data_IF_123656759185
#
_entry.id   IF_123656759185
#
_cell.length_a   1.000
_cell.length_b   1.000
_cell.length_c   1.000
_cell.angle_alpha   90.00
_cell.angle_beta   90.00
_cell.angle_gamma   90.00
#
_symmetry.space_group_name_H-M   'P 1'
#
loop_
_entity.id
_entity.type
_entity.pdbx_description
1 polymer ?
#
# COMPACT_ATOMS: atom_id res chain seq x y z
N UNK A 1 -0.07 -2.38 9.36
CA UNK A 1 -0.80 -0.97 7.90
C UNK A 1 -2.19 -0.83 8.82
N UNK A 2 -3.05 -1.45 9.18
CA UNK A 2 -5.11 -1.23 9.38
C UNK A 2 -4.55 -0.27 10.94
N UNK A 3 -5.36 0.62 11.02
CA UNK A 3 -5.86 1.40 12.33
C UNK A 3 -6.00 0.48 13.40
N UNK A 4 -6.37 0.44 14.71
CA UNK A 4 -7.07 -0.27 15.85
C UNK A 4 -8.62 0.33 15.50
N UNK A 5 -8.70 1.33 15.06
CA UNK A 5 -10.54 1.89 15.38
C UNK A 5 -10.96 1.48 13.78
N UNK A 6 -10.27 1.18 13.08
CA UNK A 6 -11.22 0.64 12.26
C UNK A 6 -11.86 -1.32 12.64
N UNK A 7 -10.81 -1.78 13.18
CA UNK A 7 -10.74 -2.88 14.05
C UNK A 7 -12.36 -3.02 15.04
N UNK A 8 -12.47 -1.91 15.75
CA UNK A 8 -12.73 -1.79 17.27
C UNK A 8 -14.66 -1.25 16.39
N UNK A 9 -14.58 -0.33 15.34
CA UNK A 9 -15.49 0.17 14.72
C UNK A 9 -16.10 -1.25 14.24
N UNK A 10 -15.41 -2.39 13.52
CA UNK A 10 -16.35 -3.31 13.25
C UNK A 10 -16.78 -4.59 13.63
N UNK A 11 -15.75 -4.58 15.38
CA UNK A 11 -16.81 -5.03 16.40
C UNK A 11 -18.00 -4.43 16.87
N UNK A 12 -17.74 -3.21 17.01
CA UNK A 12 -19.43 -2.18 17.81
C UNK A 12 -20.10 -2.57 16.48
N UNK A 13 -19.93 -2.76 15.30
CA UNK A 13 -21.10 -2.55 14.14
C UNK A 13 -21.64 -4.19 14.34
N UNK A 14 -20.80 -5.59 14.49
CA UNK A 14 -21.58 -5.98 14.49
C UNK A 14 -21.99 -6.75 15.57
N UNK A 15 -21.70 -6.25 17.13
CA UNK A 15 -22.00 -6.14 18.53
C UNK A 15 -23.95 -5.22 18.20
N UNK A 16 -23.57 -4.39 17.57
CA UNK A 16 -24.90 -3.62 17.19
C UNK A 16 -25.73 -4.28 16.47
N UNK A 17 -25.55 -4.56 15.46
CA UNK A 17 -26.20 -5.64 14.17
C UNK A 17 -26.52 -6.94 14.47
N UNK A 18 -25.97 -7.76 15.94
CA UNK A 18 -26.47 -8.89 16.43
C UNK A 18 -27.28 -9.07 17.55
N UNK A 19 -26.83 -7.55 18.19
CA UNK A 19 -28.05 -7.51 19.63
C UNK A 19 -26.84 -8.77 20.46
N UNK A 20 -25.62 -8.66 20.16
CA UNK A 20 -24.99 -9.26 21.59
C UNK A 20 -23.61 -8.73 21.67
N UNK A 21 -23.71 -8.82 23.77
CA UNK A 21 -22.47 -8.14 23.34
C UNK A 21 -21.07 -9.38 23.95
N UNK A 22 -21.11 -9.74 22.54
CA UNK A 22 -19.40 -10.67 22.50
C UNK A 22 -18.85 -10.03 21.95
N UNK A 23 -17.56 -10.18 21.70
CA UNK A 23 -16.64 -9.85 20.73
C UNK A 23 -17.13 -10.08 19.05
N UNK A 24 -17.22 -9.05 18.60
CA UNK A 24 -17.47 -9.19 17.21
C UNK A 24 -19.25 -10.13 16.79
N UNK A 25 -19.90 -9.46 18.03
CA UNK A 25 -21.38 -9.94 18.03
C UNK A 25 -21.53 -11.22 17.99
N UNK A 26 -20.19 -12.07 18.58
CA UNK A 26 -20.06 -13.87 18.55
C UNK A 26 -19.39 -13.80 17.03
N UNK A 27 -19.27 -13.54 16.03
CA UNK A 27 -18.51 -14.33 14.70
C UNK A 27 -16.86 -14.11 15.53
N UNK A 28 -16.40 -15.64 14.48
CA UNK A 28 -15.23 -15.95 14.94
C UNK A 28 -14.48 -15.33 13.92
N UNK A 29 -13.52 -14.20 14.57
CA UNK A 29 -12.70 -13.40 13.47
C UNK A 29 -11.18 -14.29 13.15
N UNK A 30 -10.34 -14.34 11.67
CA UNK A 30 -9.73 -14.57 11.59
C UNK A 30 -8.68 -13.83 10.96
N UNK A 31 -7.30 -12.96 11.78
CA UNK A 31 -6.31 -11.92 11.44
C UNK A 31 -5.59 -12.19 10.87
N UNK A 32 -5.03 -11.69 10.08
CA UNK A 32 -3.66 -12.05 8.95
C UNK A 32 -3.10 -10.82 9.18
N UNK A 33 -1.45 -10.86 9.16
CA UNK A 33 -1.10 -9.87 9.33
C UNK A 33 0.62 -10.25 9.91
N UNK A 34 1.40 -9.36 9.66
CA UNK A 34 3.02 -9.53 9.62
C UNK A 34 3.34 -7.69 10.82
N UNK A 35 4.02 -8.24 11.73
CA UNK A 35 4.13 -7.13 12.10
C UNK A 35 5.83 -6.19 12.21
N UNK A 36 6.60 -7.17 11.37
CA UNK A 36 8.09 -6.87 11.18
C UNK A 36 7.45 -5.80 9.98
N UNK A 37 6.27 -5.49 8.79
CA UNK A 37 6.17 -4.64 8.10
C UNK A 37 5.52 -3.47 8.96
N UNK A 38 4.98 -2.88 7.93
CA UNK A 38 4.86 -0.96 7.88
C UNK A 38 3.44 -1.06 9.06
N UNK A 39 3.92 0.01 9.80
CA UNK A 39 3.24 0.46 10.95
C UNK A 39 1.94 1.25 10.56
N UNK A 40 0.71 1.09 10.98
CA UNK A 40 -0.24 2.30 10.61
C UNK A 40 -0.27 3.85 10.06
N UNK A 41 -0.17 4.02 9.11
CA UNK A 41 0.26 5.37 8.47
C UNK A 41 -0.80 6.51 9.91
N UNK A 42 -0.02 7.31 10.27
CA UNK A 42 -0.48 8.14 10.85
C UNK A 42 -0.22 10.06 10.14
N UNK A 43 -1.19 10.83 9.97
CA UNK A 43 -0.57 12.05 8.78
C UNK A 43 -0.03 13.04 9.85
N UNK A 44 1.22 13.04 9.71
CA UNK A 44 2.53 14.21 11.12
C UNK A 44 1.73 13.68 12.43
N UNK A 45 1.81 12.37 12.76
CA UNK A 45 2.23 11.56 13.75
C UNK A 45 3.11 11.16 14.54
N UNK A 46 3.09 11.28 15.76
CA UNK A 46 4.49 11.19 16.59
C UNK A 46 5.13 9.59 16.71
N UNK A 47 5.93 9.11 17.05
CA UNK A 47 5.86 7.75 17.33
C UNK A 47 4.77 7.55 18.25
N UNK A 48 5.01 7.71 19.27
CA UNK A 48 3.90 7.09 20.17
C UNK A 48 1.98 7.10 19.60
N UNK A 49 1.92 8.42 19.00
CA UNK A 49 0.56 7.77 18.25
C UNK A 49 0.50 7.21 17.02
N UNK A 50 1.94 6.57 16.16
CA UNK A 50 1.64 5.23 15.72
C UNK A 50 1.70 4.05 16.38
N UNK A 51 2.36 4.16 16.84
CA UNK A 51 2.19 2.56 18.36
C UNK A 51 0.41 2.48 18.55
N UNK A 52 0.06 3.67 18.95
CA UNK A 52 -1.08 4.35 19.83
C UNK A 52 -2.23 3.37 18.69
N UNK A 53 -1.60 3.74 17.36
CA UNK A 53 -2.81 3.24 16.41
C UNK A 53 -3.00 1.87 15.74
N UNK A 54 -1.86 1.17 16.42
CA UNK A 54 -1.28 -0.02 15.99
C UNK A 54 -2.61 -1.08 16.75
N UNK A 55 -3.08 -2.08 16.56
CA UNK A 55 -4.38 -2.83 16.66
C UNK A 55 -3.75 -3.62 18.05
N UNK A 56 -2.42 -3.70 18.05
CA UNK A 56 -2.37 -4.70 19.63
C UNK A 56 -2.56 -3.69 20.54
N UNK A 57 -2.98 -2.23 20.21
CA UNK A 57 -3.36 -1.38 21.55
C UNK A 57 -4.58 -1.14 21.28
N UNK A 58 -5.47 -2.20 20.99
CA UNK A 58 -6.90 -2.06 21.25
C UNK A 58 -6.96 -3.07 22.46
N UNK A 59 -8.72 -2.06 23.12
CA UNK A 59 -9.08 -3.71 24.02
C UNK A 59 -8.88 -4.63 23.56
N UNK A 60 -9.21 -5.11 22.37
CA UNK A 60 -10.09 -6.42 21.82
C UNK A 60 -8.47 -7.47 21.40
N UNK A 61 -7.63 -6.96 21.92
CA UNK A 61 -6.08 -7.67 21.46
C UNK A 61 -6.22 -8.55 22.57
N UNK A 62 -6.47 -8.72 23.76
CA UNK A 62 -6.45 -9.57 25.09
C UNK A 62 -7.63 -10.66 24.89
N UNK A 63 -8.55 -10.94 23.78
CA UNK A 63 -9.12 -11.34 23.53
C UNK A 63 -8.19 -12.69 22.03
N UNK A 64 -7.57 -11.96 21.52
CA UNK A 64 -6.77 -12.62 20.20
C UNK A 64 -6.26 -13.67 20.61
N UNK A 65 -5.89 -14.69 20.27
CA UNK A 65 -5.20 -15.80 20.27
C UNK A 65 -4.12 -16.00 19.00
N UNK A 66 -3.30 -15.57 19.26
CA UNK A 66 -1.95 -15.34 18.05
C UNK A 66 -1.22 -17.21 17.87
N UNK A 67 -1.31 -17.05 16.75
CA UNK A 67 -0.70 -18.13 15.64
C UNK A 67 0.59 -17.74 14.96
N UNK A 68 1.76 -18.62 15.01
CA UNK A 68 2.54 -17.73 14.32
C UNK A 68 2.74 -19.15 12.98
N UNK A 69 3.12 -18.83 12.18
CA UNK A 69 3.73 -19.36 10.91
C UNK A 69 5.04 -19.13 10.41
N UNK A 70 5.65 -20.31 10.25
CA UNK A 70 7.52 -20.54 10.37
C UNK A 70 8.08 -21.02 8.90
N UNK A 71 7.29 -21.51 8.05
CA UNK A 71 7.57 -21.77 6.70
C UNK A 71 7.85 -20.62 5.56
N UNK A 72 8.56 -20.37 5.36
CA UNK A 72 8.72 -19.27 4.15
C UNK A 72 8.20 -20.06 3.03
N UNK A 73 6.76 -19.77 2.77
CA UNK A 73 6.23 -20.38 1.38
C UNK A 73 6.65 -19.51 -0.05
N UNK A 74 7.19 -18.67 0.42
CA UNK A 74 7.81 -17.02 -1.14
C UNK A 74 9.06 -17.87 -1.42
N UNK A 75 9.93 -17.89 -1.04
CA UNK A 75 11.44 -18.09 -1.73
C UNK A 75 11.77 -19.64 -0.89
N UNK A 76 10.81 -20.50 -1.16
CA UNK A 76 11.14 -21.74 -0.40
C UNK A 76 13.08 -22.47 -1.56
N UNK A 77 12.74 -21.98 -2.40
CA UNK A 77 13.90 -22.56 -3.48
C UNK A 77 15.27 -21.36 -3.10
N UNK A 78 15.57 -20.58 -2.21
CA UNK A 78 16.29 -19.72 -2.57
C UNK A 78 16.72 -19.38 -0.51
N UNK A 79 16.91 -20.89 0.46
CA UNK A 79 16.89 -20.05 1.64
C UNK A 79 17.72 -19.18 2.15
N UNK A 80 18.75 -18.87 1.37
CA UNK A 80 19.47 -18.37 2.15
C UNK A 80 19.00 -16.67 1.67
N UNK A 81 18.21 -16.50 0.85
CA UNK A 81 17.91 -15.16 0.49
C UNK A 81 16.62 -15.11 1.71
N UNK A 82 15.92 -16.51 1.85
CA UNK A 82 15.06 -16.50 3.36
C UNK A 82 15.30 -15.93 4.71
N UNK A 83 16.40 -16.35 4.74
CA UNK A 83 17.23 -16.27 6.42
C UNK A 83 17.51 -14.69 6.46
N UNK A 84 18.06 -13.99 5.20
CA UNK A 84 18.73 -12.89 5.20
C UNK A 84 17.58 -11.93 5.27
N UNK A 85 16.04 -12.43 4.57
CA UNK A 85 15.14 -11.00 4.82
C UNK A 85 14.13 -11.52 6.14
N UNK A 86 14.38 -12.62 7.10
CA UNK A 86 13.95 -12.85 8.48
C UNK A 86 14.91 -12.20 8.96
N UNK A 87 16.24 -12.26 9.30
CA UNK A 87 17.09 -11.06 9.58
C UNK A 87 16.78 -9.92 9.25
N UNK A 88 16.92 -9.14 8.81
CA UNK A 88 16.40 -7.95 8.32
C UNK A 88 14.43 -7.59 9.32
N UNK A 89 13.92 -8.69 8.98
CA UNK A 89 12.59 -8.15 9.70
C UNK A 89 12.62 -8.57 11.25
N UNK A 90 13.62 -9.20 11.41
CA UNK A 90 13.78 -8.81 13.28
C UNK A 90 15.05 -8.59 13.82
N UNK A 91 15.20 -7.39 12.94
CA UNK A 91 16.21 -6.74 13.53
C UNK A 91 17.90 -7.06 13.56
N UNK A 92 17.79 -7.91 13.20
CA UNK A 92 19.04 -9.36 13.29
C UNK A 92 20.14 -8.54 13.00
N UNK A 93 19.49 -8.14 11.38
CA UNK A 93 20.80 -8.17 10.10
C UNK A 93 21.86 -6.74 10.88
N UNK A 94 23.17 -7.03 10.57
CA UNK A 94 24.25 -5.84 11.08
C UNK A 94 23.82 -4.27 10.16
N UNK A 95 23.72 -3.19 10.87
CA UNK A 95 23.37 -1.61 10.61
C UNK A 95 24.96 -1.54 9.84
N UNK A 96 25.18 -0.46 8.92
CA UNK A 96 26.08 0.16 8.32
C UNK A 96 25.60 1.70 9.03
N UNK A 97 26.55 2.67 8.37
CA UNK A 97 26.37 3.98 8.64
C UNK A 97 24.72 4.45 8.58
N UNK A 98 23.85 5.49 9.50
CA UNK A 98 22.74 6.26 9.19
C UNK A 98 22.10 4.73 9.54
N UNK A 99 21.90 3.44 9.70
CA UNK A 99 20.83 2.70 10.47
C UNK A 99 20.37 1.62 8.84
N UNK A 100 21.68 1.92 7.76
CA UNK A 100 21.31 1.79 6.43
C UNK A 100 21.70 -0.18 6.84
N UNK A 101 21.39 -1.41 5.97
CA UNK A 101 21.48 -2.58 5.61
C UNK A 101 22.41 -2.59 4.41
N UNK A 102 23.34 -3.83 4.58
CA UNK A 102 24.48 -3.43 2.86
C UNK A 102 23.54 -4.61 2.69
N UNK A 103 23.18 -4.67 1.27
CA UNK A 103 23.00 -5.55 0.26
C UNK A 103 23.60 -6.58 0.27
N UNK A 104 23.90 -7.87 0.25
CA UNK A 104 24.21 -8.55 -0.49
C UNK A 104 24.51 -8.43 -1.58
N UNK A 105 25.69 -8.50 -2.42
CA UNK A 105 26.64 -8.16 -3.63
C UNK A 105 25.63 -9.11 -4.93
N UNK A 106 24.86 -10.33 -4.23
CA UNK A 106 24.55 -11.57 -4.91
C UNK A 106 23.07 -10.94 -5.01
N UNK A 107 22.11 -9.97 -4.81
CA UNK A 107 21.05 -9.25 -4.62
C UNK A 107 21.40 -8.27 -5.57
N UNK A 108 22.27 -7.42 -6.02
CA UNK A 108 22.75 -6.32 -6.71
C UNK A 108 22.99 -6.92 -8.51
N UNK A 109 22.22 -6.02 -9.33
CA UNK A 109 22.06 -6.65 -10.50
C UNK A 109 22.39 -5.24 -11.37
N UNK A 110 22.85 -5.48 -12.49
CA UNK A 110 23.03 -4.35 -13.82
C UNK A 110 21.91 -4.19 -14.31
N UNK A 111 21.58 -2.82 -14.42
CA UNK A 111 20.45 -1.70 -14.58
C UNK A 111 19.66 -2.54 -16.19
N UNK A 112 20.78 -2.98 -17.48
CA UNK A 112 20.36 -3.16 -18.49
C UNK A 112 19.55 -4.62 -18.83
N UNK A 113 19.35 -5.63 -17.82
CA UNK A 113 19.27 -7.00 -18.16
C UNK A 113 17.93 -7.00 -17.67
N UNK A 114 17.06 -6.11 -17.72
CA UNK A 114 15.60 -6.80 -16.33
C UNK A 114 14.51 -5.96 -16.53
N UNK A 115 14.24 -4.71 -17.42
CA UNK A 115 13.16 -3.92 -16.84
C UNK A 115 11.50 -4.34 -17.30
N UNK A 116 11.50 -5.56 -17.97
CA UNK A 116 10.15 -5.18 -18.84
C UNK A 116 8.95 -6.06 -18.02
N UNK A 117 9.54 -7.01 -16.82
CA UNK A 117 8.60 -7.33 -15.91
C UNK A 117 8.93 -7.09 -14.21
N UNK A 118 9.46 -5.75 -14.04
CA UNK A 118 9.75 -5.82 -12.46
C UNK A 118 8.80 -4.25 -12.28
N UNK A 119 8.99 -4.16 -11.19
CA UNK A 119 8.48 -2.85 -10.62
C UNK A 119 9.94 -2.26 -9.82
N UNK A 120 9.39 -0.76 -10.18
CA UNK A 120 10.16 0.03 -9.50
C UNK A 120 9.99 0.29 -7.81
N UNK A 121 10.29 0.33 -6.81
CA UNK A 121 10.08 0.43 -5.17
C UNK A 121 10.98 2.07 -5.00
N UNK A 122 10.25 3.29 -4.35
CA UNK A 122 10.82 4.43 -3.80
C UNK A 122 10.46 4.55 -2.43
N UNK A 123 10.87 5.29 -1.37
CA UNK A 123 10.39 5.87 -0.01
C UNK A 123 8.97 6.10 -0.28
N UNK A 124 9.30 7.63 -0.92
CA UNK A 124 8.56 8.47 -1.59
C UNK A 124 7.50 8.62 -2.86
N UNK A 125 6.44 8.96 -2.34
CA UNK A 125 4.87 9.07 -3.50
C UNK A 125 6.22 9.84 -4.56
N UNK A 126 6.46 11.08 -4.47
CA UNK A 126 6.68 12.22 -5.16
C UNK A 126 8.21 11.82 -6.35
N UNK A 127 9.15 10.60 -5.72
CA UNK A 127 10.01 9.83 -6.46
C UNK A 127 9.12 9.14 -7.42
N UNK A 128 8.45 8.58 -6.76
CA UNK A 128 7.81 7.54 -7.53
C UNK A 128 7.21 8.36 -8.87
N UNK A 129 6.63 9.60 -8.37
CA UNK A 129 5.45 10.23 -9.56
C UNK A 129 7.12 10.89 -10.85
N UNK A 130 7.67 11.24 -10.56
CA UNK A 130 9.00 11.63 -11.10
C UNK A 130 9.67 10.70 -11.91
N UNK A 131 9.81 9.36 -11.56
CA UNK A 131 10.30 7.79 -12.24
C UNK A 131 9.32 7.52 -13.28
N UNK A 132 7.89 7.74 -12.77
CA UNK A 132 6.49 7.41 -13.89
C UNK A 132 6.94 8.43 -14.90
N UNK A 133 6.70 9.78 -14.66
CA UNK A 133 7.09 10.71 -15.56
C UNK A 133 8.42 10.72 -16.56
N UNK A 134 9.17 10.11 -16.07
CA UNK A 134 10.79 9.94 -16.98
C UNK A 134 10.63 8.06 -17.58
N UNK A 135 10.03 7.61 -17.06
CA UNK A 135 9.87 6.19 -17.74
C UNK A 135 8.66 6.17 -18.77
N UNK A 136 7.80 7.22 -18.38
CA UNK A 136 6.54 7.81 -19.79
C UNK A 136 7.10 8.60 -21.03
N UNK A 137 7.91 9.00 -20.44
CA UNK A 137 8.81 10.35 -21.32
C UNK A 137 9.49 9.58 -22.48
N UNK A 138 10.29 7.96 -22.10
CA UNK A 138 11.39 7.48 -22.74
C UNK A 138 10.36 6.52 -23.40
N UNK A 139 9.24 6.27 -23.31
CA UNK A 139 8.38 5.08 -24.10
C UNK A 139 7.99 5.51 -25.55
N UNK A 140 8.41 4.88 -26.59
CA UNK A 140 8.10 5.50 -28.21
C UNK A 140 6.45 5.66 -28.33
N UNK A 141 6.00 6.51 -29.46
CA UNK A 141 5.21 6.34 -29.61
C UNK A 141 4.25 8.10 -29.33
N UNK A 142 3.05 8.31 -29.88
CA UNK A 142 2.18 9.51 -29.03
C UNK A 142 1.60 9.40 -27.74
N UNK A 143 1.76 10.11 -27.26
CA UNK A 143 1.02 10.51 -25.68
C UNK A 143 -0.33 10.92 -26.26
N UNK A 144 -1.02 10.46 -24.83
CA UNK A 144 -2.33 10.74 -24.91
C UNK A 144 -2.56 11.67 -23.51
N UNK A 145 -3.12 12.24 -23.46
CA UNK A 145 -3.70 12.91 -22.39
C UNK A 145 -5.23 12.91 -21.51
N UNK A 146 -5.40 12.63 -20.72
CA UNK A 146 -6.68 12.31 -19.86
C UNK A 146 -6.86 13.47 -18.82
N UNK A 147 -8.30 14.48 -18.74
CA UNK A 147 -7.66 15.17 -17.30
C UNK A 147 -8.98 15.02 -16.51
N UNK A 148 -9.04 14.93 -15.24
CA UNK A 148 -10.38 15.19 -14.66
C UNK A 148 -11.25 16.45 -14.68
N UNK A 149 -11.76 15.64 -14.58
CA UNK A 149 -13.59 16.86 -13.98
C UNK A 149 -14.26 16.95 -13.15
N UNK A 150 -13.30 17.51 -11.86
CA UNK A 150 -14.17 17.74 -10.60
C UNK A 150 -15.05 18.64 -10.07
N UNK A 151 -15.42 17.99 -9.42
CA UNK A 151 -16.26 19.20 -8.68
C UNK A 151 -17.13 18.77 -7.50
N UNK A 152 -17.62 20.15 -6.57
CA UNK A 152 -17.55 19.73 -5.20
C UNK A 152 -19.56 19.93 -5.14
N UNK A 153 -20.27 18.97 -4.71
CA UNK A 153 -21.80 19.17 -4.29
C UNK A 153 -21.96 20.35 -3.48
N UNK A 154 -22.96 20.78 -4.10
CA UNK A 154 -23.78 21.97 -2.80
C UNK A 154 -23.03 23.06 -2.56
N UNK A 155 -21.33 23.38 -3.83
CA UNK A 155 -21.22 24.56 -3.23
C UNK A 155 -21.58 26.12 -4.19
N UNK A 156 -22.52 26.15 -3.59
CA UNK A 156 -23.64 27.16 -4.22
C UNK A 156 -22.83 28.55 -4.05
N UNK A 157 -21.46 28.70 -3.48
CA UNK A 157 -20.75 30.16 -3.33
C UNK A 157 -19.36 30.01 -4.17
N UNK A 158 -18.79 29.04 -4.87
CA UNK A 158 -18.17 28.76 -5.99
C UNK A 158 -16.41 28.96 -4.52
N UNK A 159 -16.70 28.03 -3.82
CA UNK A 159 -15.54 28.61 -2.38
C UNK A 159 -14.38 27.58 -3.40
N UNK A 160 -14.62 26.53 -4.10
CA UNK A 160 -13.73 25.62 -4.16
C UNK A 160 -13.32 25.86 -5.76
N UNK A 161 -12.14 26.66 -6.37
CA UNK A 161 -12.47 26.87 -7.53
C UNK A 161 -11.55 25.69 -8.10
N UNK A 162 -11.92 25.63 -9.78
CA UNK A 162 -10.97 24.44 -10.22
C UNK A 162 -9.77 23.97 -10.16
N UNK A 163 -9.10 24.98 -10.02
CA UNK A 163 -7.41 25.08 -9.78
C UNK A 163 -7.00 24.45 -8.34
N UNK A 164 -7.85 24.75 -7.33
CA UNK A 164 -7.33 24.28 -6.18
C UNK A 164 -8.14 23.12 -6.13
N UNK A 165 -9.27 22.06 -7.05
CA UNK A 165 -9.40 20.73 -7.17
C UNK A 165 -8.59 19.75 -8.27
N UNK A 166 -8.56 20.64 -9.08
CA UNK A 166 -6.88 19.99 -9.60
C UNK A 166 -5.19 19.69 -9.41
N UNK A 167 -5.55 20.69 -7.65
CA UNK A 167 -3.99 20.46 -6.78
C UNK A 167 -4.26 19.13 -5.78
N UNK A 168 -5.73 18.85 -6.02
CA UNK A 168 -6.01 17.34 -4.81
C UNK A 168 -5.56 16.27 -5.91
N UNK A 169 -4.21 15.82 -4.72
CA UNK A 169 -3.96 13.93 -5.69
C UNK A 169 -3.69 12.94 -4.30
N UNK A 170 -5.56 12.80 -3.97
CA UNK A 170 -5.55 11.70 -3.17
C UNK A 170 -4.60 10.02 -3.50
N UNK A 171 -4.33 9.38 -2.73
CA UNK A 171 -3.39 8.34 -3.34
C UNK A 171 -4.34 7.28 -3.82
N UNK A 172 -5.99 7.30 -3.50
CA UNK A 172 -6.98 5.98 -4.04
C UNK A 172 -7.74 6.83 -5.14
N UNK A 173 -7.32 7.98 -5.81
CA UNK A 173 -7.94 8.73 -7.07
C UNK A 173 -6.78 8.86 -8.18
N UNK A 174 -6.98 9.01 -9.64
CA UNK A 174 -5.97 8.99 -10.64
C UNK A 174 -6.13 10.70 -10.36
N UNK A 175 -4.68 10.93 -10.78
CA UNK A 175 -4.02 12.28 -11.06
C UNK A 175 -5.32 13.41 -11.65
N UNK A 176 -4.97 14.96 -11.21
CA UNK A 176 -5.90 16.07 -12.29
C UNK A 176 -5.37 15.44 -13.92
N UNK A 177 -4.14 15.38 -14.24
CA UNK A 177 -4.20 14.86 -15.56
C UNK A 177 -2.78 13.62 -15.41
N UNK A 178 -3.15 12.58 -16.45
CA UNK A 178 -2.76 11.68 -16.60
C UNK A 178 -2.54 11.63 -18.21
N UNK A 179 -1.36 11.06 -17.96
CA UNK A 179 -0.55 10.86 -19.49
C UNK A 179 -0.39 9.29 -19.72
N UNK A 180 -0.73 9.11 -21.16
CA UNK A 180 -0.68 7.76 -21.15
C UNK A 180 0.30 7.25 -22.70
N UNK A 181 0.83 6.65 -23.15
CA UNK A 181 1.17 5.98 -24.65
C UNK A 181 1.15 4.65 -24.75
N UNK A 182 0.86 4.26 -25.89
CA UNK A 182 0.93 2.70 -26.11
C UNK A 182 2.23 2.23 -25.42
N UNK A 183 1.55 0.97 -24.82
CA UNK A 183 3.01 -0.33 -24.13
C UNK A 183 3.45 0.65 -22.66
N UNK A 184 2.21 1.75 -22.35
CA UNK A 184 2.37 1.76 -20.86
C UNK A 184 1.62 1.36 -19.99
N UNK A 185 2.53 0.69 -18.63
CA UNK A 185 2.20 -0.05 -17.89
C UNK A 185 1.14 0.63 -16.77
N UNK A 186 0.15 0.13 -16.25
CA UNK A 186 -1.00 0.92 -15.27
C UNK A 186 -1.56 -0.07 -14.53
N UNK A 187 -1.73 0.44 -13.34
CA UNK A 187 -2.40 -0.32 -12.23
C UNK A 187 -3.97 0.52 -12.00
N UNK A 188 -4.82 -0.70 -11.75
CA UNK A 188 -5.89 -0.51 -11.74
C UNK A 188 -6.39 0.37 -10.01
N UNK A 189 -7.34 0.91 -9.94
CA UNK A 189 -6.93 2.08 -8.82
C UNK A 189 -8.38 1.42 -8.14
N UNK A 190 -9.57 1.16 -8.75
CA UNK A 190 -10.66 0.39 -8.58
C UNK A 190 -11.00 -0.88 -8.54
N UNK A 191 -12.14 -1.44 -8.00
CA UNK A 191 -13.10 -3.07 -8.25
C UNK A 191 -13.76 -1.96 -9.27
N UNK A 192 -13.47 -3.03 -10.59
CA UNK A 192 -14.64 -3.07 -11.80
C UNK A 192 -15.14 -4.40 -11.77
N UNK A 193 -14.56 -5.58 -11.49
CA UNK A 193 -15.11 -6.84 -12.47
C UNK A 193 -14.43 -7.43 -11.03
N UNK A 194 -14.43 -7.82 -10.18
CA UNK A 194 -13.67 -9.22 -8.91
C UNK A 194 -13.85 -10.39 -9.56
N UNK A 195 -14.94 -10.49 -10.69
CA UNK A 195 -15.16 -11.94 -10.59
C UNK A 195 -14.15 -12.38 -11.88
N UNK A 196 -13.80 -11.65 -12.70
CA UNK A 196 -12.57 -11.77 -13.62
C UNK A 196 -11.20 -11.36 -13.18
N UNK A 197 -11.18 -10.65 -11.89
CA UNK A 197 -10.05 -10.36 -11.47
C UNK A 197 -9.94 -9.33 -11.76
N UNK A 198 -10.26 -8.14 -12.12
CA UNK A 198 -10.19 -6.56 -12.76
C UNK A 198 -10.34 -6.14 -11.15
N UNK A 199 -9.66 -5.88 -10.24
CA UNK A 199 -9.37 -5.30 -8.80
C UNK A 199 -8.65 -4.16 -8.56
N UNK A 200 -8.23 -3.55 -7.79
CA UNK A 200 -7.78 -2.85 -7.23
C UNK A 200 -6.39 -3.38 -7.17
N UNK A 201 -5.14 -3.12 -8.14
CA UNK A 201 -3.58 -3.26 -7.80
C UNK A 201 -3.11 -4.03 -9.28
N UNK A 202 -4.48 -4.29 -10.15
CA UNK A 202 -4.03 -5.22 -10.95
C UNK A 202 -3.72 -4.52 -11.67
N UNK A 203 -2.19 -4.95 -12.46
CA UNK A 203 -1.62 -4.21 -13.39
C UNK A 203 -1.90 -4.61 -15.24
N UNK A 204 -1.70 -3.78 -15.35
CA UNK A 204 -2.02 -3.84 -17.19
C UNK A 204 -1.32 -3.14 -18.08
N UNK A 205 -1.46 -3.49 -19.37
CA UNK A 205 -0.98 -2.43 -20.16
C UNK A 205 -1.62 -1.75 -21.34
N UNK A 206 -1.12 -0.26 -21.30
CA UNK A 206 -2.32 0.11 -22.41
C UNK A 206 -1.92 0.26 -23.71
N UNK A 207 -2.77 -0.49 -24.76
CA UNK A 207 -2.85 -1.20 -26.29
C UNK A 207 -2.92 0.14 -27.44
#
# INVERSE_FOLDING_TARGET
>A
MANRKAFEIVDCTFRDMLGLDLPFGGKVMILGGDFRQVLPVVINGTKSQIIKASIVESSLWSSVKVLNLSENMRAQHDPHFSDFLLRVGNEDEPTIENDMIRIPDSMAMHWEDYMENRAIITPLNDDVNKLNEKAINALPGEEVTYYSFDSVPDDTRNLYPPEFLNSISPGSLPPYKLVLKKGSPIMLLRNIDPKIGLCNGTRLICR
#
